data_IF_478580725532
#
_entry.id   IF_478580725532
#
_cell.length_a   1.000
_cell.length_b   1.000
_cell.length_c   1.000
_cell.angle_alpha   90.00
_cell.angle_beta   90.00
_cell.angle_gamma   90.00
#
_symmetry.space_group_name_H-M   'P 1'
#
loop_
_entity.id
_entity.type
_entity.pdbx_description
1 polymer ?
#
# COMPACT_ATOMS: atom_id res chain seq x y z
N UNK A 1 2.63 4.78 14.73
CA UNK A 1 1.35 5.06 15.22
C UNK A 1 0.25 6.26 13.97
N UNK A 2 0.97 7.58 14.18
CA UNK A 2 0.25 8.39 13.49
C UNK A 2 0.43 8.13 12.00
N UNK A 3 1.43 7.64 11.23
CA UNK A 3 0.98 7.72 9.65
C UNK A 3 0.37 6.61 9.14
N UNK A 4 0.25 5.14 8.45
CA UNK A 4 -0.57 4.19 8.46
C UNK A 4 -1.64 3.32 8.97
N UNK A 5 -1.48 3.69 10.44
CA UNK A 5 -1.95 3.51 11.48
C UNK A 5 -3.72 3.94 11.34
N UNK A 6 -3.74 5.20 11.77
CA UNK A 6 -5.08 6.12 11.33
C UNK A 6 -5.44 5.99 10.55
N UNK A 7 -5.08 6.59 9.89
CA UNK A 7 -5.28 6.40 7.65
C UNK A 7 -6.24 5.02 7.44
N UNK A 8 -5.65 4.21 7.93
CA UNK A 8 -6.38 2.77 7.37
C UNK A 8 -7.22 2.38 8.48
N UNK A 9 -7.36 2.58 9.61
CA UNK A 9 -8.35 2.40 10.53
C UNK A 9 -9.46 2.91 10.13
N UNK A 10 -9.71 4.65 10.01
CA UNK A 10 -10.55 5.40 9.40
C UNK A 10 -11.27 5.13 8.16
N UNK A 11 -9.92 4.35 7.14
CA UNK A 11 -10.75 3.75 5.34
C UNK A 11 -11.69 2.89 6.09
N UNK A 12 -11.30 1.85 7.05
CA UNK A 12 -12.09 0.67 7.63
C UNK A 12 -13.56 0.81 7.87
N UNK A 13 -13.50 2.16 8.86
CA UNK A 13 -14.73 2.11 9.59
C UNK A 13 -15.49 2.65 8.36
N UNK A 14 -14.95 4.04 7.84
CA UNK A 14 -15.66 4.40 6.31
C UNK A 14 -16.42 3.63 5.70
N UNK A 15 -15.59 2.95 5.41
CA UNK A 15 -16.19 1.81 4.21
C UNK A 15 -17.45 0.77 4.69
N UNK A 16 -16.88 0.44 5.65
CA UNK A 16 -18.17 -0.29 6.37
C UNK A 16 -19.23 0.60 6.74
N UNK A 17 -19.39 1.73 7.24
CA UNK A 17 -20.43 3.01 7.63
C UNK A 17 -21.03 3.28 6.67
N UNK A 18 -19.90 3.10 5.27
CA UNK A 18 -20.91 3.75 4.25
C UNK A 18 -21.53 2.75 3.33
N UNK A 19 -21.39 1.45 3.86
CA UNK A 19 -21.76 0.34 3.01
C UNK A 19 -23.18 -0.48 4.00
N UNK A 20 -22.85 -0.11 5.42
CA UNK A 20 -23.64 -0.91 6.52
C UNK A 20 -25.38 0.46 6.97
N UNK A 21 -24.73 1.33 7.18
CA UNK A 21 -25.06 2.95 7.30
C UNK A 21 -24.99 4.11 7.11
N UNK A 22 -24.99 4.19 5.41
CA UNK A 22 -24.49 5.22 5.21
C UNK A 22 -25.27 6.62 5.27
N UNK A 23 -26.74 5.98 5.98
CA UNK A 23 -27.29 7.65 6.70
C UNK A 23 -27.03 8.29 7.92
N UNK A 24 -26.57 6.99 8.50
CA UNK A 24 -26.38 7.23 10.01
C UNK A 24 -26.89 7.65 10.61
N UNK A 25 -28.69 6.46 10.50
CA UNK A 25 -29.60 6.07 11.05
C UNK A 25 -29.65 5.58 12.79
N UNK A 26 -28.73 4.58 12.48
CA UNK A 26 -28.10 4.21 13.90
C UNK A 26 -27.04 5.08 14.89
N UNK A 27 -27.32 5.78 15.86
CA UNK A 27 -26.37 6.64 16.13
C UNK A 27 -26.02 6.82 17.66
N UNK A 28 -25.01 7.20 18.37
CA UNK A 28 -24.61 6.79 19.36
C UNK A 28 -23.70 8.16 19.62
N UNK A 29 -24.29 8.79 20.95
CA UNK A 29 -23.58 10.03 21.59
C UNK A 29 -22.05 9.50 22.54
N UNK A 30 -20.97 9.64 21.94
CA UNK A 30 -19.95 9.52 22.75
C UNK A 30 -18.91 10.39 22.78
N UNK A 31 -18.72 11.21 24.12
CA UNK A 31 -17.92 12.21 24.46
C UNK A 31 -17.92 13.74 23.89
N UNK A 32 -19.52 14.04 23.51
CA UNK A 32 -20.06 14.52 23.04
C UNK A 32 -19.90 15.20 21.98
N UNK A 33 -20.16 13.89 20.97
CA UNK A 33 -20.09 14.32 19.29
C UNK A 33 -20.90 12.83 19.11
N UNK A 34 -21.82 12.41 18.08
CA UNK A 34 -22.60 11.55 17.59
C UNK A 34 -21.66 10.85 16.82
N UNK A 35 -21.80 9.52 16.90
CA UNK A 35 -20.66 8.08 15.99
C UNK A 35 -22.14 7.25 15.57
N UNK A 36 -21.70 6.84 14.80
CA UNK A 36 -22.80 5.71 14.04
C UNK A 36 -22.20 4.93 14.87
N UNK A 37 -23.26 3.48 15.07
CA UNK A 37 -23.15 2.26 15.99
C UNK A 37 -22.13 1.52 14.52
N UNK A 38 -22.54 1.46 13.99
CA UNK A 38 -21.63 0.68 12.72
C UNK A 38 -20.33 0.99 12.57
N UNK A 39 -19.58 2.14 13.07
CA UNK A 39 -18.04 2.33 13.21
C UNK A 39 -17.79 2.33 14.86
N UNK A 40 -18.62 2.43 15.38
CA UNK A 40 -18.63 1.82 17.09
C UNK A 40 -18.09 0.33 17.01
N UNK A 41 -18.81 -1.05 16.34
CA UNK A 41 -18.83 -1.64 16.27
C UNK A 41 -17.52 -1.89 15.78
N UNK A 42 -17.56 -1.66 14.38
CA UNK A 42 -16.54 -2.08 13.48
C UNK A 42 -14.84 -1.74 14.11
N UNK A 43 -14.88 -0.64 14.82
CA UNK A 43 -13.54 -0.24 15.73
C UNK A 43 -13.45 -1.22 16.77
N UNK A 44 -14.36 -1.80 17.60
CA UNK A 44 -14.69 -2.93 18.40
C UNK A 44 -13.81 -4.15 18.05
N UNK A 45 -14.23 -4.51 16.78
CA UNK A 45 -13.98 -6.00 15.92
C UNK A 45 -12.45 -5.78 15.20
N UNK A 46 -12.44 -4.41 14.90
CA UNK A 46 -10.81 -4.38 14.50
C UNK A 46 -10.18 -4.20 15.36
N UNK A 47 -10.17 -3.95 16.14
CA UNK A 47 -9.18 -3.63 17.59
C UNK A 47 -8.58 -5.28 18.43
N UNK A 48 -10.13 -5.78 18.64
CA UNK A 48 -10.14 -7.20 18.79
C UNK A 48 -9.14 -8.23 17.88
N UNK A 49 -9.09 -8.30 16.31
CA UNK A 49 -8.88 -9.11 15.26
C UNK A 49 -6.81 -8.50 15.37
N UNK A 50 -7.11 -7.28 15.48
CA UNK A 50 -5.37 -6.27 15.16
C UNK A 50 -4.92 -7.09 16.60
N UNK A 51 -5.24 -7.32 18.16
CA UNK A 51 -4.79 -7.51 19.17
C UNK A 51 -4.44 -8.94 18.62
N UNK A 52 -4.95 -9.79 18.63
CA UNK A 52 -4.95 -11.32 18.22
C UNK A 52 -3.83 -11.44 17.81
N UNK A 53 -3.51 -11.06 16.53
CA UNK A 53 -2.52 -11.49 15.26
C UNK A 53 -1.30 -10.66 15.97
N UNK A 54 -1.09 -9.09 16.73
CA UNK A 54 -0.29 -8.68 17.17
C UNK A 54 0.51 -9.11 18.39
N UNK A 55 0.13 -9.85 19.16
CA UNK A 55 0.37 -10.64 20.48
C UNK A 55 1.07 -12.11 20.33
N UNK A 56 0.83 -12.49 18.77
CA UNK A 56 1.65 -13.39 17.97
C UNK A 56 2.73 -12.92 17.18
N UNK A 57 3.07 -12.01 17.39
CA UNK A 57 4.22 -11.29 16.74
C UNK A 57 4.57 -11.46 15.05
N UNK A 58 5.41 -11.18 14.60
CA UNK A 58 5.84 -11.16 12.92
C UNK A 58 5.79 -11.90 12.68
N UNK A 59 5.92 -13.59 13.42
CA UNK A 59 5.16 -14.91 12.58
C UNK A 59 3.76 -14.97 12.21
N UNK A 60 3.22 -14.59 12.76
CA UNK A 60 1.64 -14.46 12.95
C UNK A 60 1.13 -13.64 11.78
N UNK A 61 1.92 -12.28 12.19
CA UNK A 61 1.82 -11.09 11.24
C UNK A 61 1.91 -11.73 9.53
N UNK A 62 3.40 -12.39 9.42
CA UNK A 62 3.46 -12.67 7.89
C UNK A 62 2.33 -13.97 7.47
N UNK A 63 1.93 -14.83 8.47
CA UNK A 63 1.24 -15.77 8.23
C UNK A 63 -0.71 -15.22 7.83
N UNK A 64 -0.63 -14.19 8.11
CA UNK A 64 -1.99 -13.70 8.00
C UNK A 64 -1.95 -12.96 6.59
N UNK A 65 -0.50 -11.92 6.13
CA UNK A 65 -0.64 -10.73 5.14
C UNK A 65 -0.25 -12.20 3.71
N UNK A 66 -0.13 -12.93 3.91
CA UNK A 66 0.66 -13.89 3.23
C UNK A 66 -0.53 -14.75 2.03
N UNK A 67 -1.50 -14.80 3.03
CA UNK A 67 -2.61 -15.33 2.73
C UNK A 67 -3.75 -14.03 2.23
N UNK A 68 -4.06 -13.25 3.01
CA UNK A 68 -5.14 -11.99 2.72
C UNK A 68 -4.74 -11.03 1.41
N UNK A 69 -3.70 -10.85 1.10
CA UNK A 69 -2.80 -9.78 0.35
C UNK A 69 -2.67 -10.36 -0.85
N UNK A 70 -2.12 -11.53 -1.26
CA UNK A 70 -3.03 -12.01 -2.60
C UNK A 70 -4.17 -12.40 -2.98
N UNK A 71 -4.73 -12.64 -2.06
CA UNK A 71 -6.66 -12.89 -2.18
C UNK A 71 -7.38 -11.53 -2.32
N UNK A 72 -6.99 -10.10 -1.58
CA UNK A 72 -7.66 -8.93 -2.11
C UNK A 72 -7.05 -8.32 -3.24
N UNK A 73 -5.66 -7.83 -3.10
CA UNK A 73 -5.39 -8.11 -4.85
C UNK A 73 -5.65 -8.58 -6.26
N UNK A 74 -5.46 -9.94 -5.46
CA UNK A 74 -6.16 -10.36 -6.94
C UNK A 74 -7.87 -9.86 -7.50
N UNK A 75 -8.72 -9.75 -6.32
CA UNK A 75 -10.22 -9.81 -6.26
C UNK A 75 -10.34 -7.81 -7.08
N UNK A 76 -8.94 -7.06 -6.23
CA UNK A 76 -9.34 -5.95 -6.99
C UNK A 76 -9.32 -5.39 -7.74
N UNK A 77 -8.16 -6.46 -8.70
CA UNK A 77 -7.43 -6.23 -9.91
C UNK A 77 -8.58 -6.60 -10.78
N UNK A 78 -8.98 -7.66 -10.80
CA UNK A 78 -10.48 -8.08 -11.39
C UNK A 78 -11.21 -7.19 -11.45
N UNK A 79 -12.14 -6.54 -10.50
CA UNK A 79 -12.92 -5.47 -10.41
C UNK A 79 -12.26 -4.13 -10.89
N UNK A 80 -11.27 -3.92 -11.11
CA UNK A 80 -10.98 -2.61 -11.41
C UNK A 80 -10.35 -3.19 -13.37
N UNK A 81 -10.28 -3.98 -13.72
CA UNK A 81 -9.97 -4.60 -15.01
C UNK A 81 -11.47 -4.75 -15.60
N UNK A 82 -12.47 -4.91 -14.61
CA UNK A 82 -13.78 -5.02 -15.33
C UNK A 82 -14.21 -3.55 -15.80
N UNK A 83 -13.93 -2.99 -14.58
CA UNK A 83 -14.21 -1.13 -14.90
C UNK A 83 -13.43 -1.11 -15.95
N UNK A 84 -12.36 -0.98 -16.20
CA UNK A 84 -11.64 -0.47 -17.56
C UNK A 84 -12.08 -1.30 -18.58
N UNK A 85 -12.21 -2.67 -18.90
CA UNK A 85 -13.17 -3.25 -20.38
C UNK A 85 -14.38 -2.78 -20.32
N UNK A 86 -15.11 -2.32 -19.56
CA UNK A 86 -16.93 -2.01 -19.62
C UNK A 86 -16.54 -0.51 -20.25
N UNK A 87 -15.99 0.25 -19.75
CA UNK A 87 -15.40 1.43 -19.74
C UNK A 87 -13.84 1.83 -21.10
N UNK A 88 -13.74 0.80 -21.79
CA UNK A 88 -12.50 0.89 -22.73
C UNK A 88 -12.64 2.33 -23.60
N UNK A 89 -13.62 2.88 -24.08
CA UNK A 89 -13.73 4.24 -25.20
C UNK A 89 -13.69 4.93 -24.38
N UNK A 90 -14.09 5.74 -22.78
CA UNK A 90 -13.27 6.46 -22.04
C UNK A 90 -12.13 6.52 -21.50
N UNK A 91 -11.46 5.84 -21.47
CA UNK A 91 -9.62 5.41 -21.22
C UNK A 91 -9.11 6.71 -21.70
N UNK A 92 -8.93 6.77 -23.15
CA UNK A 92 -8.54 7.71 -23.85
C UNK A 92 -8.76 9.67 -23.60
N UNK A 93 -10.36 9.61 -23.38
CA UNK A 93 -10.25 10.67 -22.80
C UNK A 93 -9.93 11.14 -21.58
N UNK A 94 -9.84 10.04 -20.53
CA UNK A 94 -9.77 10.28 -18.98
C UNK A 94 -7.82 10.34 -18.61
N UNK A 95 -7.01 9.83 -20.20
CA UNK A 95 -5.84 9.98 -20.27
C UNK A 95 -5.64 11.62 -20.05
N UNK A 96 -6.21 12.29 -21.02
CA UNK A 96 -5.87 13.68 -22.23
C UNK A 96 -6.53 14.37 -20.75
N UNK A 97 -7.30 13.87 -19.81
CA UNK A 97 -7.81 14.85 -18.18
C UNK A 97 -6.71 14.93 -17.65
N UNK A 98 -6.19 13.49 -17.11
CA UNK A 98 -5.20 13.50 -16.43
C UNK A 98 -3.99 14.37 -16.42
N UNK A 99 -3.80 14.55 -17.82
CA UNK A 99 -2.54 15.18 -18.67
C UNK A 99 -2.67 16.61 -18.40
N UNK A 100 -3.91 17.28 -18.66
CA UNK A 100 -4.38 18.53 -18.77
C UNK A 100 -4.40 19.13 -17.12
N UNK A 101 -5.12 18.23 -16.25
CA UNK A 101 -5.32 18.67 -15.30
C UNK A 101 -4.00 18.85 -14.15
N UNK A 102 -3.03 17.69 -14.43
CA UNK A 102 -1.24 17.59 -13.89
C UNK A 102 -0.93 18.93 -14.46
N UNK A 103 -0.80 19.52 -15.78
CA UNK A 103 -0.12 20.67 -16.46
C UNK A 103 -1.34 22.32 -16.00
N UNK A 104 -1.82 22.44 -15.13
CA UNK A 104 -3.06 23.25 -14.78
C UNK A 104 -3.88 23.94 -15.90
N UNK A 105 -4.12 23.05 -16.99
CA UNK A 105 -4.37 24.11 -18.25
C UNK A 105 -6.09 23.83 -17.90
N UNK A 106 -6.64 23.24 -16.49
CA UNK A 106 -8.34 24.06 -16.25
C UNK A 106 -8.29 25.02 -14.91
N UNK A 107 -6.75 25.13 -14.49
CA UNK A 107 -7.21 26.10 -13.49
C UNK A 107 -7.49 27.20 -13.34
N UNK A 108 -8.49 27.37 -13.36
CA UNK A 108 -9.82 28.76 -12.96
C UNK A 108 -8.81 29.61 -12.12
N UNK A 109 -8.81 29.32 -10.84
CA UNK A 109 -8.52 29.70 -9.82
C UNK A 109 -7.10 29.94 -8.99
N UNK A 110 -6.20 30.63 -9.00
CA UNK A 110 -4.92 30.69 -8.58
C UNK A 110 -3.50 30.47 -9.64
N UNK A 111 -4.42 30.38 -11.54
CA UNK A 111 -3.55 30.36 -12.65
C UNK A 111 -3.19 29.24 -12.73
N UNK A 112 -2.65 28.79 -14.14
CA UNK A 112 -2.22 27.55 -14.26
C UNK A 112 -0.98 26.95 -13.59
N UNK A 113 0.22 28.14 -12.97
CA UNK A 113 1.12 27.61 -12.19
C UNK A 113 0.66 27.38 -10.91
N UNK A 114 -0.25 27.62 -10.17
CA UNK A 114 -0.51 27.47 -8.79
C UNK A 114 -1.44 26.13 -8.99
N UNK A 115 -2.32 25.57 -10.04
CA UNK A 115 -2.58 24.38 -10.30
C UNK A 115 -1.73 23.35 -10.37
N UNK A 116 -0.26 23.46 -10.87
CA UNK A 116 0.20 22.32 -11.38
C UNK A 116 1.58 22.59 -10.07
N UNK A 117 1.64 23.36 -9.26
CA UNK A 117 2.26 22.89 -7.74
C UNK A 117 1.69 22.00 -6.82
N UNK A 118 0.11 22.88 -6.98
CA UNK A 118 -1.01 21.95 -6.07
C UNK A 118 -0.99 20.66 -6.65
N UNK A 119 -1.29 19.85 -8.20
CA UNK A 119 -1.05 18.96 -8.47
C UNK A 119 -0.20 17.81 -7.82
N UNK A 120 1.26 18.95 -8.58
CA UNK A 120 2.59 17.92 -7.76
C UNK A 120 2.82 17.67 -6.46
N UNK A 121 2.46 18.84 -5.67
CA UNK A 121 2.77 18.43 -3.95
C UNK A 121 1.66 17.56 -4.07
N UNK A 122 0.25 16.91 -4.14
CA UNK A 122 -0.34 16.30 -3.88
C UNK A 122 -0.29 15.24 -4.41
N UNK A 123 0.18 14.74 -5.64
CA UNK A 123 0.85 13.54 -6.36
C UNK A 123 1.95 12.93 -5.59
N UNK A 124 2.67 14.03 -5.22
CA UNK A 124 4.02 13.38 -4.33
C UNK A 124 3.63 12.96 -3.33
N UNK A 125 2.92 13.73 -2.42
CA UNK A 125 2.53 13.42 -1.22
C UNK A 125 1.77 11.95 -0.96
N UNK A 126 0.97 11.60 -2.30
CA UNK A 126 0.09 10.58 -1.89
C UNK A 126 1.02 9.52 -2.43
N UNK A 127 1.31 8.97 -3.71
CA UNK A 127 2.73 8.59 -4.09
C UNK A 127 3.53 7.84 -2.72
N UNK A 128 4.18 8.61 -2.23
CA UNK A 128 5.03 8.58 -0.91
C UNK A 128 4.34 8.19 0.05
N UNK A 129 3.21 8.14 0.34
CA UNK A 129 2.29 7.22 1.41
C UNK A 129 1.98 6.38 1.23
N UNK A 130 1.60 5.97 -0.28
CA UNK A 130 1.37 4.69 -0.95
C UNK A 130 2.17 4.08 -1.10
N UNK A 131 3.57 4.15 -1.96
CA UNK A 131 4.68 2.93 -1.69
C UNK A 131 6.18 3.11 -0.49
N UNK A 132 6.14 3.95 0.28
CA UNK A 132 6.80 4.24 1.44
C UNK A 132 8.09 4.81 1.10
N UNK A 133 8.25 4.86 -0.18
CA UNK A 133 9.63 5.12 -1.26
C UNK A 133 9.80 6.32 -0.46
N UNK A 134 11.28 6.07 0.49
CA UNK A 134 12.07 7.40 1.05
C UNK A 134 11.80 7.73 2.43
N UNK A 135 10.71 6.67 3.00
CA UNK A 135 10.79 6.62 4.33
C UNK A 135 11.37 6.19 5.61
N UNK A 136 12.07 5.30 4.77
CA UNK A 136 12.79 4.39 5.70
C UNK A 136 12.26 3.09 6.04
N UNK A 137 10.59 2.92 6.21
CA UNK A 137 10.10 2.00 6.50
C UNK A 137 10.42 0.38 6.22
N UNK A 138 10.11 0.58 4.69
CA UNK A 138 10.20 -0.47 4.07
C UNK A 138 11.48 -1.27 4.12
N UNK A 139 12.56 -0.65 4.54
CA UNK A 139 14.16 -1.65 4.76
C UNK A 139 13.86 -2.37 6.81
N UNK A 140 12.44 -2.10 7.59
CA UNK A 140 12.52 -2.56 8.46
C UNK A 140 11.92 -3.88 8.50
N UNK A 141 11.33 -3.94 7.32
CA UNK A 141 10.54 -5.25 6.65
C UNK A 141 11.45 -6.13 6.25
N UNK A 142 11.95 -5.52 5.00
CA UNK A 142 13.36 -6.21 4.07
C UNK A 142 14.93 -6.86 5.05
N UNK A 143 14.73 -6.15 6.63
CA UNK A 143 15.58 -6.97 7.33
C UNK A 143 15.22 -8.03 7.76
N UNK A 144 13.94 -8.08 8.04
CA UNK A 144 13.44 -9.30 8.08
C UNK A 144 13.30 -10.75 7.46
N UNK A 145 13.15 -10.68 5.90
CA UNK A 145 13.13 -11.30 4.88
C UNK A 145 14.75 -11.79 4.89
N UNK A 146 13.95 -13.11 4.68
CA UNK A 146 15.04 -14.19 4.24
C UNK A 146 16.00 -14.52 2.84
N UNK A 147 16.89 -13.70 2.82
CA UNK A 147 17.60 -13.39 1.45
C UNK A 147 19.11 -13.58 1.45
N UNK A 148 19.42 -13.94 0.25
CA UNK A 148 21.09 -14.30 0.29
C UNK A 148 22.06 -13.22 0.11
N UNK A 149 21.39 -12.26 -0.46
CA UNK A 149 22.20 -10.66 -0.11
C UNK A 149 21.12 -9.46 -0.48
N UNK A 150 21.98 -8.28 0.22
CA UNK A 150 20.85 -7.07 0.33
C UNK A 150 20.62 -6.53 -1.07
N UNK A 151 21.17 -6.50 -1.98
CA UNK A 151 21.13 -6.08 -3.69
C UNK A 151 19.45 -7.46 -4.06
N UNK A 152 19.84 -8.47 -4.05
CA UNK A 152 18.42 -9.26 -4.16
C UNK A 152 17.32 -9.03 -3.68
N UNK A 153 17.19 -8.29 -2.23
CA UNK A 153 16.23 -7.85 -1.47
C UNK A 153 15.61 -6.65 -1.65
N UNK A 154 16.54 -5.89 -2.07
CA UNK A 154 16.34 -4.59 -3.27
C UNK A 154 15.82 -4.17 -4.23
N UNK A 155 15.76 -5.15 -5.37
CA UNK A 155 15.86 -5.71 -6.18
C UNK A 155 13.87 -6.00 -6.11
N UNK A 156 13.87 -7.36 -5.10
CA UNK A 156 12.58 -8.02 -4.68
C UNK A 156 11.53 -6.33 -4.42
N UNK A 157 12.02 -5.47 -3.38
CA UNK A 157 11.44 -4.59 -2.78
C UNK A 157 10.59 -3.18 -3.86
N UNK A 158 11.90 -3.45 -4.90
CA UNK A 158 11.38 -2.44 -5.67
C UNK A 158 10.17 -3.20 -6.91
N UNK A 159 10.01 -4.39 -6.96
CA UNK A 159 8.99 -4.69 -7.77
C UNK A 159 7.14 -4.46 -7.04
N UNK A 160 7.51 -4.31 -5.27
CA UNK A 160 6.69 -3.64 -4.56
C UNK A 160 5.88 -2.43 -5.05
N UNK A 161 6.98 -1.71 -5.27
CA UNK A 161 6.57 -0.04 -5.42
C UNK A 161 6.14 0.00 -6.93
N UNK A 162 6.80 -0.80 -7.54
CA UNK A 162 6.48 -0.83 -9.42
C UNK A 162 5.01 -1.56 -8.94
N UNK A 163 4.41 -2.55 -8.83
CA UNK A 163 3.01 -3.27 -8.43
C UNK A 163 2.12 -2.42 -7.89
N UNK A 164 2.19 -1.46 -7.13
CA UNK A 164 1.29 -0.18 -6.43
C UNK A 164 1.43 1.06 -7.15
N UNK A 165 2.39 1.56 -7.26
CA UNK A 165 2.15 2.83 -8.02
C UNK A 165 2.07 3.08 -9.32
N UNK A 166 2.46 1.89 -10.50
CA UNK A 166 2.34 1.87 -11.99
C UNK A 166 1.11 0.85 -12.16
N UNK A 167 1.05 0.13 -11.42
CA UNK A 167 -0.31 -0.97 -12.11
C UNK A 167 -1.76 -0.41 -10.61
N UNK A 168 -1.31 -0.55 -9.49
CA UNK A 168 -3.01 -0.24 -8.79
C UNK A 168 -3.38 1.10 -8.92
N UNK A 169 -2.31 2.68 -8.27
CA UNK A 169 -2.30 3.54 -8.52
C UNK A 169 -3.26 3.83 -9.55
N UNK A 170 -2.36 3.42 -11.13
CA UNK A 170 -2.85 3.77 -12.35
C UNK A 170 -4.31 3.26 -12.82
N UNK A 171 -4.33 2.41 -12.38
CA UNK A 171 -5.84 1.27 -13.01
C UNK A 171 -6.73 2.45 -11.90
N UNK A 172 -6.75 2.19 -10.56
CA UNK A 172 -7.37 3.05 -9.54
C UNK A 172 -7.96 4.87 -10.14
N UNK A 173 -6.57 5.46 -10.57
CA UNK A 173 -7.22 7.19 -11.02
C UNK A 173 -8.04 6.96 -12.32
N UNK A 174 -7.94 6.05 -13.42
CA UNK A 174 -8.09 5.51 -14.61
C UNK A 174 -9.56 5.35 -13.97
N UNK A 175 -9.93 4.19 -13.20
CA UNK A 175 -11.49 4.16 -12.54
C UNK A 175 -11.97 5.47 -12.39
N UNK A 176 -11.26 5.85 -11.68
CA UNK A 176 -12.04 7.07 -10.76
C UNK A 176 -12.52 8.05 -11.78
N UNK A 177 -11.41 8.87 -12.95
CA UNK A 177 -11.56 9.57 -13.78
C UNK A 177 -12.89 9.20 -14.74
N UNK A 178 -12.69 8.25 -15.59
CA UNK A 178 -13.75 7.59 -16.24
C UNK A 178 -14.66 7.79 -15.95
N UNK A 179 -15.48 7.54 -14.58
CA UNK A 179 -16.41 7.36 -13.99
C UNK A 179 -16.87 9.05 -13.66
N UNK A 180 -16.04 9.76 -13.48
CA UNK A 180 -16.45 11.53 -13.23
C UNK A 180 -16.36 11.33 -11.58
N UNK A 181 -15.75 10.34 -10.50
CA UNK A 181 -16.49 10.76 -9.44
C UNK A 181 -15.74 11.87 -8.91
N UNK A 182 -14.07 12.03 -8.66
CA UNK A 182 -13.38 12.76 -8.68
C UNK A 182 -13.84 13.71 -8.54
N UNK A 183 -15.03 14.82 -9.29
CA UNK A 183 -15.43 15.52 -9.81
C UNK A 183 -16.96 16.28 -8.06
N UNK A 184 -17.86 15.44 -7.79
CA UNK A 184 -18.58 15.06 -7.11
C UNK A 184 -18.67 15.03 -5.79
N UNK A 185 -17.23 15.83 -5.04
CA UNK A 185 -17.23 16.48 -3.64
C UNK A 185 -17.31 15.53 -2.71
N UNK A 186 -16.95 13.98 -2.99
CA UNK A 186 -16.46 13.16 -1.90
C UNK A 186 -14.98 13.04 -1.55
N UNK A 187 -15.11 12.34 -0.26
CA UNK A 187 -13.47 12.39 -0.29
C UNK A 187 -12.99 11.09 0.20
N UNK A 188 -11.90 10.66 0.65
CA UNK A 188 -11.43 9.15 0.65
C UNK A 188 -12.14 8.39 -0.07
N UNK A 189 -12.59 7.45 0.69
CA UNK A 189 -13.19 6.09 0.49
C UNK A 189 -14.24 5.87 -0.52
N UNK A 190 -15.36 7.14 -0.52
CA UNK A 190 -16.32 7.27 -0.67
C UNK A 190 -16.52 7.70 -2.60
N UNK A 191 -15.43 7.95 -2.75
CA UNK A 191 -14.97 8.27 -4.21
C UNK A 191 -14.62 7.28 -4.59
N UNK A 192 -13.72 6.38 -4.51
CA UNK A 192 -13.45 4.89 -5.28
C UNK A 192 -14.84 4.12 -4.91
N UNK A 193 -15.63 3.80 -4.25
CA UNK A 193 -17.43 3.52 -3.78
C UNK A 193 -17.76 3.93 -4.68
N UNK A 194 -17.95 5.07 -5.06
CA UNK A 194 -18.97 5.89 -6.28
C UNK A 194 -18.54 5.35 -7.24
N UNK A 195 -17.03 5.26 -7.84
CA UNK A 195 -16.12 4.99 -8.98
C UNK A 195 -16.41 3.23 -9.08
N UNK A 196 -16.82 2.26 -8.27
CA UNK A 196 -16.81 1.22 -8.12
C UNK A 196 -18.54 1.09 -8.58
N UNK A 197 -19.20 1.71 -8.10
CA UNK A 197 -20.66 1.40 -8.07
C UNK A 197 -21.17 1.96 -9.49
N UNK A 198 -20.53 2.81 -10.21
CA UNK A 198 -20.78 3.40 -11.54
C UNK A 198 -20.36 3.01 -12.34
N UNK A 199 -18.90 1.98 -12.63
CA UNK A 199 -18.30 1.83 -13.29
C UNK A 199 -18.42 -0.04 -14.08
N UNK A 200 -18.65 -0.80 -13.06
CA UNK A 200 -19.39 -2.09 -12.72
C UNK A 200 -20.22 -2.27 -13.52
N UNK A 201 -20.69 -3.15 -13.73
CA UNK A 201 -21.92 -3.97 -14.67
C UNK A 201 -22.80 -4.91 -14.13
N UNK A 202 -22.50 -4.79 -12.72
CA UNK A 202 -23.02 -5.13 -11.35
C UNK A 202 -23.86 -3.92 -10.22
N UNK A 203 -24.99 -4.70 -9.77
CA UNK A 203 -25.89 -3.85 -8.83
C UNK A 203 -25.11 -2.92 -7.89
N UNK A 204 -24.99 -1.71 -7.75
CA UNK A 204 -24.63 -0.86 -6.88
C UNK A 204 -24.12 -1.26 -5.77
N UNK A 205 -24.89 -2.14 -4.87
CA UNK A 205 -24.99 -3.03 -3.36
C UNK A 205 -23.61 -3.61 -3.44
N UNK A 206 -23.51 -4.91 -4.66
CA UNK A 206 -22.48 -5.50 -4.80
C UNK A 206 -21.12 -5.05 -5.22
N UNK A 207 -21.19 -4.02 -6.00
CA UNK A 207 -19.78 -3.50 -6.23
C UNK A 207 -19.16 -2.50 -5.08
N UNK A 208 -19.85 -2.36 -3.88
CA UNK A 208 -19.94 -1.41 -3.11
C UNK A 208 -19.23 -2.38 -1.82
N UNK A 209 -19.50 -3.58 -1.49
CA UNK A 209 -19.02 -4.97 -0.86
C UNK A 209 -18.41 -5.45 -1.24
N UNK A 210 -17.65 -5.54 -2.53
CA UNK A 210 -16.37 -5.97 -3.18
C UNK A 210 -15.70 -5.35 -2.53
N UNK A 211 -15.51 -3.70 -2.49
CA UNK A 211 -14.78 -2.81 -2.87
C UNK A 211 -14.67 -2.88 -1.26
N UNK A 212 -15.38 -2.69 -0.13
CA UNK A 212 -15.33 -2.43 1.13
C UNK A 212 -14.41 -4.23 1.24
N UNK A 213 -14.68 -5.29 1.20
CA UNK A 213 -13.55 -6.54 1.62
C UNK A 213 -13.09 -6.18 1.57
N UNK A 214 -12.23 -5.52 0.23
CA UNK A 214 -10.97 -5.55 -0.73
C UNK A 214 -10.23 -4.07 0.02
N UNK A 215 -11.18 -3.28 0.90
CA UNK A 215 -10.18 -2.04 1.87
C UNK A 215 -9.91 -2.61 2.94
N UNK A 216 -10.95 -3.07 3.69
CA UNK A 216 -10.81 -3.77 5.15
C UNK A 216 -9.40 -5.22 4.92
N UNK A 217 -9.24 -6.19 3.94
CA UNK A 217 -8.25 -6.33 4.06
C UNK A 217 -6.91 -6.08 3.86
N UNK A 218 -6.59 -5.03 3.24
CA UNK A 218 -5.94 -4.34 2.69
C UNK A 218 -5.36 -3.44 3.42
N UNK A 219 -6.32 -2.29 4.34
CA UNK A 219 -6.03 -1.68 5.47
C UNK A 219 -5.82 -1.92 6.21
N UNK A 220 -6.31 -4.05 6.74
CA UNK A 220 -5.86 -4.52 7.76
C UNK A 220 -4.46 -5.09 8.07
N UNK A 221 -3.94 -5.52 7.06
CA UNK A 221 -2.89 -5.90 6.76
C UNK A 221 -1.44 -4.68 6.41
N UNK A 222 -2.03 -3.41 6.71
CA UNK A 222 -0.70 -2.36 6.35
C UNK A 222 -1.03 -1.91 8.38
N UNK A 223 -1.94 -1.82 8.43
CA UNK A 223 -2.27 -1.73 10.80
C UNK A 223 -1.52 -2.83 10.95
N UNK A 224 -1.63 -4.03 10.55
CA UNK A 224 -0.15 -5.13 11.30
C UNK A 224 1.45 -4.58 10.53
N UNK A 225 1.61 -4.72 9.65
CA UNK A 225 2.86 -3.82 9.46
C UNK A 225 3.01 -2.53 9.85
N UNK A 226 2.77 -1.91 10.11
CA UNK A 226 2.76 -0.21 10.88
C UNK A 226 3.02 -0.67 11.96
N UNK A 227 2.50 -1.64 13.04
CA UNK A 227 3.08 -2.02 14.10
C UNK A 227 4.19 -2.64 14.52
N UNK A 228 4.68 -3.36 13.55
CA UNK A 228 6.04 -4.11 13.68
C UNK A 228 6.99 -3.27 12.98
N UNK A 229 6.88 -2.27 12.01
CA UNK A 229 7.65 -1.30 11.79
C UNK A 229 7.84 -0.05 13.37
N UNK A 230 7.09 -0.33 14.03
CA UNK A 230 7.29 0.49 14.76
C UNK A 230 7.68 0.22 16.22
N UNK A 231 7.38 -1.13 16.31
CA UNK A 231 8.11 -2.08 17.49
C UNK A 231 9.43 -2.18 17.41
N UNK A 232 9.68 -2.98 16.14
CA UNK A 232 10.89 -2.54 15.88
C UNK A 232 12.14 -1.33 15.97
N UNK A 233 11.56 -0.44 15.68
CA UNK A 233 11.96 0.91 15.59
C UNK A 233 12.23 1.34 17.26
N UNK A 234 11.23 1.01 18.04
CA UNK A 234 11.24 1.37 19.66
C UNK A 234 12.26 -0.02 20.15
N UNK A 235 12.06 -1.17 19.66
CA UNK A 235 13.79 -1.64 20.46
C UNK A 235 14.54 -1.83 19.97
N UNK A 236 14.63 -1.28 19.37
CA UNK A 236 16.31 -0.54 18.61
C UNK A 236 16.26 0.82 19.77
N UNK A 237 15.57 1.81 20.08
CA UNK A 237 15.80 2.60 20.93
C UNK A 237 15.87 2.53 22.38
N UNK A 238 15.46 1.30 23.39
CA UNK A 238 15.02 0.60 24.52
C UNK A 238 16.18 -0.14 24.52
N UNK A 239 17.43 -0.72 23.40
CA UNK A 239 18.41 -1.64 23.52
C UNK A 239 17.61 -2.50 24.22
N UNK A 240 16.25 -3.41 23.49
CA UNK A 240 16.06 -4.48 23.63
C UNK A 240 15.18 -5.13 24.32
N UNK A 241 14.81 -3.96 25.81
CA UNK A 241 14.05 -4.53 26.91
C UNK A 241 12.81 -4.84 26.22
N UNK A 242 12.54 -5.92 26.49
CA UNK A 242 11.17 -6.78 26.02
C UNK A 242 9.67 -6.23 26.74
N UNK A 243 9.92 -5.57 27.88
CA UNK A 243 8.96 -5.35 29.09
C UNK A 243 8.05 -4.04 28.55
N UNK A 244 9.46 -2.79 27.80
CA UNK A 244 8.65 -1.84 27.08
C UNK A 244 8.09 -2.06 25.85
N UNK A 245 8.43 -2.99 24.96
CA UNK A 245 7.89 -3.58 23.63
C UNK A 245 6.95 -4.21 23.91
N UNK A 246 6.34 -4.72 24.96
CA UNK A 246 5.05 -5.27 25.31
C UNK A 246 4.06 -4.46 26.01
N UNK A 247 4.84 -3.45 26.48
CA UNK A 247 3.59 -2.38 26.80
C UNK A 247 3.44 -1.36 25.64
N UNK A 248 4.19 -1.25 24.55
CA UNK A 248 4.02 -0.66 23.35
C UNK A 248 3.12 -0.96 22.87
N UNK A 249 3.04 -2.57 22.68
CA UNK A 249 2.00 -3.28 21.92
C UNK A 249 0.62 -2.89 22.69
N UNK A 250 0.05 -2.97 23.86
CA UNK A 250 -0.88 -2.54 24.62
C UNK A 250 -1.21 -1.03 24.05
N UNK A 251 -0.55 0.04 24.14
CA UNK A 251 -0.64 1.40 23.67
C UNK A 251 -0.85 1.12 22.13
N UNK A 252 -0.48 0.45 21.64
CA UNK A 252 -0.52 0.44 19.63
C UNK A 252 -1.81 -0.43 19.71
N UNK A 253 -2.50 -1.18 20.49
CA UNK A 253 -4.13 -1.67 20.59
C UNK A 253 -4.93 -0.64 21.06
N UNK A 254 -4.52 -0.08 21.96
CA UNK A 254 -5.74 1.31 22.50
C UNK A 254 -5.83 2.60 21.45
N UNK A 255 -4.59 2.31 21.28
CA UNK A 255 -4.67 4.15 19.44
C UNK A 255 -4.83 3.24 18.38
N UNK A 256 -5.14 1.83 18.37
CA UNK A 256 -6.03 1.17 17.23
C UNK A 256 -7.53 1.50 17.22
N UNK A 257 -8.04 1.23 18.69
CA UNK A 257 -9.27 1.37 19.39
C UNK A 257 -9.81 3.14 19.39
N UNK A 258 -8.87 3.70 19.35
CA UNK A 258 -9.01 5.60 19.39
C UNK A 258 -9.51 6.00 17.82
N UNK A 259 -8.57 5.51 16.97
CA UNK A 259 -8.66 5.59 15.34
C UNK A 259 -10.11 5.94 14.87
N UNK A 260 -10.80 5.16 15.04
CA UNK A 260 -12.20 5.46 14.33
C UNK A 260 -12.85 6.57 14.90
N UNK A 261 -12.72 7.31 15.78
CA UNK A 261 -13.29 8.71 16.55
C UNK A 261 -12.81 9.65 15.83
N UNK A 262 -11.61 9.94 15.13
CA UNK A 262 -11.03 11.11 14.75
C UNK A 262 -11.44 11.22 13.30
N UNK A 263 -11.33 12.71 12.53
CA UNK A 263 -11.85 13.19 11.73
C UNK A 263 -11.23 12.86 10.42
N UNK A 264 -11.13 12.22 9.52
CA UNK A 264 -10.90 12.15 8.05
C UNK A 264 -9.42 13.95 8.33
N UNK A 265 -9.98 14.48 7.87
CA UNK A 265 -8.88 15.85 8.04
C UNK A 265 -7.67 15.74 9.23
N UNK A 266 -7.93 14.79 10.36
CA UNK A 266 -7.25 15.33 11.01
C UNK A 266 -6.42 13.80 11.42
N UNK A 267 -6.44 12.99 10.77
CA UNK A 267 -5.50 11.36 10.09
C UNK A 267 -4.79 11.85 9.33
N UNK A 268 -5.37 12.47 8.26
CA UNK A 268 -4.17 12.98 7.35
C UNK A 268 -3.62 14.18 7.22
N UNK A 269 -3.65 15.15 7.87
CA UNK A 269 -2.74 15.92 8.70
C UNK A 269 -1.46 15.42 9.75
N UNK A 270 -2.10 14.27 10.68
CA UNK A 270 -1.05 13.65 11.26
C UNK A 270 -0.14 13.02 10.43
N UNK A 271 -0.73 12.39 9.43
CA UNK A 271 0.28 11.17 8.21
C UNK A 271 0.84 11.96 7.97
N UNK A 272 0.76 13.32 7.21
CA UNK A 272 1.62 14.00 6.62
C UNK A 272 2.66 14.70 6.93
N UNK A 273 2.46 14.88 8.35
CA UNK A 273 3.76 15.86 9.18
C UNK A 273 4.53 14.60 9.41
N UNK A 274 4.09 13.21 9.87
CA UNK A 274 5.09 12.40 10.18
C UNK A 274 5.34 11.49 9.05
N UNK A 275 5.24 11.39 7.69
CA UNK A 275 5.93 10.98 6.23
C UNK A 275 6.82 12.37 6.42
N UNK A 276 6.50 13.53 6.27
CA UNK A 276 7.61 14.57 6.17
C UNK A 276 9.02 14.59 7.63
N UNK A 277 9.02 14.11 8.54
CA UNK A 277 9.70 13.85 9.75
C UNK A 277 10.18 12.33 9.39
N UNK A 278 9.75 10.78 8.77
CA UNK A 278 10.76 10.04 8.34
C UNK A 278 11.42 10.74 7.15
N UNK A 279 10.75 11.00 6.34
CA UNK A 279 11.22 11.62 5.05
C UNK A 279 12.96 11.98 4.60
N UNK A 280 13.15 13.15 5.79
CA UNK A 280 14.77 13.79 6.54
C UNK A 280 15.25 12.81 6.54
N UNK A 281 15.59 12.46 8.17
CA UNK A 281 16.63 11.44 8.50
C UNK A 281 17.06 10.51 7.44
N UNK A 282 15.88 9.85 6.75
CA UNK A 282 16.41 8.51 5.98
C UNK A 282 16.74 9.00 4.59
N UNK A 283 16.44 10.01 4.09
CA UNK A 283 16.89 11.01 2.36
C UNK A 283 18.54 11.10 3.07
N UNK A 284 18.90 11.43 3.71
CA UNK A 284 20.41 11.76 4.59
C UNK A 284 21.35 10.48 4.42
N UNK A 285 20.54 9.33 4.97
CA UNK A 285 21.38 8.40 5.36
C UNK A 285 21.16 7.12 3.98
N UNK A 286 20.46 7.54 2.78
CA UNK A 286 20.12 7.24 1.76
C UNK A 286 21.59 7.99 0.82
N UNK A 287 21.50 9.45 0.65
CA UNK A 287 22.92 9.28 0.49
C UNK A 287 23.98 9.81 0.85
N UNK A 288 24.01 9.28 2.45
CA UNK A 288 25.51 9.02 2.69
C UNK A 288 26.01 7.66 2.39
N UNK A 289 25.09 6.51 2.36
CA UNK A 289 25.15 5.01 1.88
C UNK A 289 25.20 4.93 0.79
N UNK A 290 25.13 5.93 0.06
CA UNK A 290 24.98 5.71 -1.86
C UNK A 290 26.13 4.68 -2.29
N UNK A 291 27.43 5.12 -1.57
CA UNK A 291 28.74 4.85 -1.98
C UNK A 291 28.58 2.67 -1.83
N UNK A 292 27.93 3.04 -0.39
CA UNK A 292 28.13 1.42 0.30
C UNK A 292 26.81 0.25 -1.14
N UNK A 293 25.36 1.35 -1.67
CA UNK A 293 24.72 0.34 -2.23
C UNK A 293 25.74 0.44 -3.87
N UNK A 294 25.74 0.98 -4.17
CA UNK A 294 26.69 1.23 -5.35
C UNK A 294 27.76 -0.58 -5.10
N UNK A 295 28.39 -0.71 -4.30
CA UNK A 295 29.65 -1.76 -4.32
C UNK A 295 28.46 -2.94 -4.19
N UNK A 296 27.36 -3.14 -3.28
CA UNK A 296 26.98 -4.17 -3.29
C UNK A 296 26.01 -4.61 -4.22
N UNK A 297 25.80 -3.44 -4.88
CA UNK A 297 24.96 -3.92 -6.02
C UNK A 297 25.60 -4.52 -7.42
N UNK A 298 26.87 -3.89 -7.30
CA UNK A 298 27.62 -4.25 -8.28
C UNK A 298 28.26 -5.71 -8.19
N UNK A 299 28.76 -5.98 -7.12
CA UNK A 299 28.70 -7.30 -6.42
C UNK A 299 27.72 -8.61 -6.56
N UNK A 300 26.56 -7.98 -6.45
CA UNK A 300 25.78 -8.87 -6.81
C UNK A 300 25.74 -9.60 -8.52
N UNK A 301 25.90 -7.84 -9.19
CA UNK A 301 25.48 -8.38 -10.84
C UNK A 301 26.86 -9.33 -10.85
N UNK A 302 27.97 -9.22 -10.15
CA UNK A 302 29.16 -10.32 -10.96
C UNK A 302 28.87 -11.52 -10.76
N UNK A 303 28.37 -11.53 -9.42
CA UNK A 303 27.97 -13.15 -8.88
C UNK A 303 26.51 -13.46 -9.92
N UNK A 304 25.66 -12.46 -10.44
CA UNK A 304 24.66 -13.82 -11.30
C UNK A 304 25.71 -13.51 -12.66
N UNK A 305 26.16 -12.52 -13.03
CA UNK A 305 26.72 -12.96 -14.42
C UNK A 305 27.99 -14.18 -14.60
N UNK A 306 28.34 -14.55 -13.45
CA UNK A 306 29.08 -15.87 -13.28
C UNK A 306 28.34 -16.82 -13.69
N UNK A 307 27.11 -16.81 -12.46
CA UNK A 307 26.31 -17.77 -12.25
C UNK A 307 25.74 -18.28 -13.87
N UNK A 308 25.69 -17.55 -14.67
CA UNK A 308 24.66 -17.01 -16.00
C UNK A 308 25.65 -18.31 -17.02
N UNK A 309 26.96 -17.86 -16.92
CA UNK A 309 28.20 -17.98 -17.24
C UNK A 309 28.55 -19.12 -17.06
N UNK A 310 28.81 -20.17 -15.89
CA UNK A 310 28.40 -21.23 -15.82
C UNK A 310 27.00 -22.18 -16.09
N UNK A 311 26.28 -21.69 -15.78
CA UNK A 311 24.69 -22.12 -16.58
C UNK A 311 24.84 -22.68 -17.84
N UNK A 312 25.71 -21.51 -18.52
CA UNK A 312 25.51 -21.41 -20.42
C UNK A 312 26.66 -22.57 -21.06
N UNK A 313 28.09 -22.57 -19.66
CA UNK A 313 29.01 -23.74 -20.35
C UNK A 313 28.27 -25.17 -20.22
N UNK A 314 27.64 -25.08 -18.71
CA UNK A 314 27.16 -26.52 -18.67
C UNK A 314 26.24 -27.13 -19.78
N UNK A 315 25.17 -26.17 -19.82
CA UNK A 315 23.92 -26.54 -21.40
C UNK A 315 24.88 -26.98 -22.49
N UNK A 316 26.32 -26.08 -23.03
CA UNK A 316 27.11 -26.36 -24.07
C UNK A 316 27.40 -27.39 -24.07
N UNK A 317 28.32 -27.96 -23.06
CA UNK A 317 28.75 -29.52 -22.60
C UNK A 317 27.72 -30.39 -22.72
N UNK A 318 26.31 -30.14 -22.32
CA UNK A 318 25.41 -31.45 -22.49
C UNK A 318 25.22 -31.26 -23.96
N UNK A 319 24.96 -30.64 -24.31
CA UNK A 319 24.75 -30.52 -26.36
C UNK A 319 25.62 -31.49 -26.69
N UNK A 320 26.92 -30.75 -26.40
CA UNK A 320 28.19 -31.34 -26.80
C UNK A 320 28.22 -33.14 -27.23
N UNK A 321 27.93 -33.54 -25.41
CA UNK A 321 27.86 -34.75 -25.24
C UNK A 321 26.64 -35.82 -25.78
N UNK A 322 25.06 -35.27 -26.25
CA UNK A 322 24.43 -35.47 -26.77
C UNK A 322 25.17 -36.00 -28.11
N UNK A 323 25.09 -34.73 -28.74
CA UNK A 323 25.72 -34.91 -30.06
C UNK A 323 26.81 -36.66 -30.35
N UNK A 324 27.82 -36.50 -29.40
CA UNK A 324 28.66 -37.56 -29.61
C UNK A 324 27.96 -38.71 -29.39
N UNK A 325 26.65 -39.02 -28.48
CA UNK A 325 26.42 -39.95 -27.81
C UNK A 325 25.32 -40.03 -28.90
N UNK A 326 24.76 -39.61 -29.74
CA UNK A 326 23.95 -40.00 -31.39
C UNK A 326 24.87 -40.29 -32.23
N UNK A 327 25.99 -39.66 -32.75
CA UNK A 327 27.29 -40.20 -33.50
C UNK A 327 27.17 -41.65 -33.37
N UNK A 328 28.12 -41.95 -32.16
CA UNK A 328 28.26 -43.27 -31.94
C UNK A 328 26.87 -44.56 -31.89
N UNK A 329 25.93 -43.61 -31.52
CA UNK A 329 24.57 -44.74 -31.97
C UNK A 329 24.15 -45.22 -33.31
N UNK A 330 24.42 -44.60 -34.35
CA UNK A 330 24.50 -44.56 -35.73
C UNK A 330 25.83 -45.36 -36.73
N UNK A 331 26.54 -45.54 -35.85
CA UNK A 331 27.58 -46.51 -35.98
C UNK A 331 27.60 -48.32 -35.87
#
# INVERSE_FOLDING_TARGET
>A
MGIGTFTQINGITSAVNGFFDANNEWTVDLFGRTYSWTVVITGILLTVCVALVIIGGIRRISSVAQVIVPFMAGCYVVAVVLILIFNFTAIPGALVEIVQSAFGLRAVTGGTIGGMLMAMQMGVARGIFSNEAGLGSAPIAAAAANSDSPAQQGLISMTGTVIDTIIICTMTGLAITITGTWNIGLQGVAVTTAAFQQGLPVPAKVSAFVLMMCLVFFAFTTILGWDYYSEKCLEYLVGGRQKVVKGYRWLYIVCVFIGPFMTVSAVWKIADIFNGLMAIPNLIAIVALSGVVVAETRKYMEQVAQGERAGAKKKAKGMENAQESEVVSNE
#
